data_IF_584546393140
#
_entry.id   IF_584546393140
#
_cell.length_a   1.000
_cell.length_b   1.000
_cell.length_c   1.000
_cell.angle_alpha   90.00
_cell.angle_beta   90.00
_cell.angle_gamma   90.00
#
_symmetry.space_group_name_H-M   'P 1'
#
loop_
_entity.id
_entity.type
_entity.pdbx_description
1 polymer ?
#
# COMPACT_ATOMS: atom_id res chain seq x y z
N UNK A 1 34.86 37.66 -9.10
CA UNK A 1 34.76 36.62 -9.82
C UNK A 1 33.78 35.97 -8.84
N UNK A 2 34.88 35.71 -7.29
CA UNK A 2 33.93 34.97 -6.55
C UNK A 2 32.20 34.82 -6.42
N UNK A 3 31.74 35.60 -6.32
CA UNK A 3 30.45 35.70 -6.21
C UNK A 3 29.46 35.11 -7.22
N UNK A 4 30.18 34.98 -8.50
CA UNK A 4 29.30 34.74 -9.91
C UNK A 4 29.82 33.16 -9.61
N UNK A 5 30.88 32.48 -9.44
CA UNK A 5 31.24 30.90 -8.64
C UNK A 5 30.01 30.71 -7.69
N UNK A 6 30.24 31.56 -6.80
CA UNK A 6 28.94 31.17 -5.28
C UNK A 6 27.36 30.99 -6.20
N UNK A 7 27.17 31.83 -6.64
CA UNK A 7 25.46 31.88 -7.31
C UNK A 7 25.98 30.41 -8.28
N UNK A 8 26.35 30.23 -9.03
CA UNK A 8 26.43 29.02 -10.08
C UNK A 8 26.20 28.13 -9.46
N UNK A 9 27.17 27.64 -8.37
CA UNK A 9 27.39 26.42 -7.50
C UNK A 9 26.06 26.85 -6.58
N UNK A 10 25.66 27.36 -6.18
CA UNK A 10 23.93 27.93 -5.68
C UNK A 10 23.01 26.95 -6.77
N UNK A 11 22.87 27.62 -7.99
CA UNK A 11 22.13 27.36 -9.11
C UNK A 11 22.13 25.87 -8.99
N UNK A 12 23.47 25.04 -9.21
CA UNK A 12 23.26 23.84 -9.84
C UNK A 12 22.97 22.98 -8.48
N UNK A 13 22.97 23.38 -7.08
CA UNK A 13 22.67 22.41 -6.00
C UNK A 13 20.71 22.71 -5.95
N UNK A 14 20.66 23.73 -6.30
CA UNK A 14 19.01 23.93 -6.45
C UNK A 14 18.39 22.78 -7.55
N UNK A 15 19.06 22.45 -8.39
CA UNK A 15 19.01 21.76 -10.01
C UNK A 15 19.00 20.18 -9.80
N UNK A 16 20.26 20.10 -8.36
CA UNK A 16 19.99 18.60 -7.73
C UNK A 16 19.34 18.02 -7.00
N UNK A 17 18.53 19.20 -6.48
CA UNK A 17 17.68 18.89 -5.44
C UNK A 17 16.63 18.74 -5.82
N UNK A 18 16.32 19.63 -7.08
CA UNK A 18 15.21 19.21 -7.43
C UNK A 18 14.90 17.65 -8.78
N UNK A 19 16.47 17.71 -9.08
CA UNK A 19 16.62 16.46 -9.80
C UNK A 19 15.76 15.52 -9.01
N UNK A 20 16.62 15.36 -7.72
CA UNK A 20 16.67 14.32 -6.92
C UNK A 20 15.09 13.99 -5.96
N UNK A 21 14.55 15.21 -5.43
CA UNK A 21 12.34 15.35 -5.63
C UNK A 21 11.89 14.36 -6.85
N UNK A 22 12.12 14.76 -7.94
CA UNK A 22 11.64 14.40 -9.17
C UNK A 22 12.08 12.75 -9.03
N UNK A 23 13.53 12.01 -9.14
CA UNK A 23 13.66 10.75 -9.28
C UNK A 23 13.03 10.12 -8.09
N UNK A 24 13.14 10.75 -6.89
CA UNK A 24 11.92 10.01 -5.93
C UNK A 24 10.94 9.63 -5.97
N UNK A 25 10.14 10.89 -6.44
CA UNK A 25 8.80 10.34 -7.20
C UNK A 25 8.25 9.15 -8.07
N UNK A 26 9.46 9.10 -8.71
CA UNK A 26 9.20 8.45 -10.10
C UNK A 26 9.55 6.81 -9.21
N UNK A 27 10.95 6.73 -8.72
CA UNK A 27 10.96 5.63 -8.09
C UNK A 27 9.87 5.24 -6.89
N UNK A 28 9.53 5.72 -6.07
CA UNK A 28 7.98 5.72 -5.44
C UNK A 28 6.52 5.16 -6.46
N UNK A 29 6.58 5.55 -7.48
CA UNK A 29 5.68 5.60 -8.38
C UNK A 29 5.42 4.33 -8.89
N UNK A 30 6.93 3.54 -9.14
CA UNK A 30 7.22 2.57 -10.16
C UNK A 30 7.28 1.16 -9.06
N UNK A 31 7.59 1.37 -7.85
CA UNK A 31 7.88 0.73 -6.95
C UNK A 31 6.21 0.52 -5.90
N UNK A 32 5.42 1.27 -5.82
CA UNK A 32 3.80 1.20 -5.15
C UNK A 32 3.06 1.61 -6.24
N UNK A 33 2.90 1.26 -7.44
CA UNK A 33 1.28 1.65 -8.42
C UNK A 33 0.43 1.81 -7.28
N UNK A 34 -0.43 2.93 -7.67
CA UNK A 34 -1.19 3.04 -7.34
C UNK A 34 -2.64 2.61 -7.17
N UNK A 35 -2.68 1.26 -7.28
CA UNK A 35 -3.74 0.46 -7.71
C UNK A 35 -4.25 0.30 -6.87
N UNK A 36 -5.70 0.56 -6.62
CA UNK A 36 -6.35 0.50 -5.43
C UNK A 36 -6.17 1.88 -4.20
N UNK A 37 -5.89 2.87 -4.82
CA UNK A 37 -5.39 4.12 -3.90
C UNK A 37 -7.34 4.29 -3.39
N UNK A 38 -8.02 4.34 -3.73
CA UNK A 38 -9.31 4.78 -3.17
C UNK A 38 -9.32 3.51 -1.98
N UNK A 39 -9.15 2.31 -2.06
CA UNK A 39 -9.20 1.50 -0.76
C UNK A 39 -8.01 1.63 0.27
N UNK A 40 -7.42 1.45 -0.04
CA UNK A 40 -5.83 1.55 0.61
C UNK A 40 -6.36 2.93 1.95
N UNK A 41 -6.02 4.17 1.05
CA UNK A 41 -6.56 5.89 1.64
C UNK A 41 -7.79 5.50 2.70
N UNK A 42 -8.63 5.05 2.14
CA UNK A 42 -9.76 5.06 2.98
C UNK A 42 -9.25 4.30 4.35
N UNK A 43 -9.14 2.76 4.32
CA UNK A 43 -9.08 1.84 5.19
C UNK A 43 -7.77 2.60 6.08
N UNK A 44 -6.72 2.85 5.74
CA UNK A 44 -5.62 3.18 6.33
C UNK A 44 -5.60 3.97 7.00
N UNK A 45 -7.01 5.40 6.82
CA UNK A 45 -7.40 6.54 7.56
C UNK A 45 -8.66 5.96 8.92
N UNK A 46 -9.36 4.82 8.15
CA UNK A 46 -10.17 4.34 9.13
C UNK A 46 -9.75 3.70 10.72
N UNK A 47 -8.11 2.89 9.94
CA UNK A 47 -7.87 2.10 10.92
C UNK A 47 -6.45 2.83 11.99
N UNK A 48 -6.23 3.90 11.24
CA UNK A 48 -5.26 5.13 11.79
C UNK A 48 -3.33 3.87 11.55
N UNK A 49 -3.79 3.59 10.48
CA UNK A 49 -2.56 2.78 9.47
C UNK A 49 -2.00 3.79 8.88
N UNK A 50 -0.73 3.65 8.77
CA UNK A 50 0.11 4.09 7.36
C UNK A 50 0.05 3.39 6.37
N UNK A 51 -0.52 4.14 5.10
CA UNK A 51 -0.90 3.78 3.87
C UNK A 51 0.41 3.02 2.92
N UNK A 52 1.73 3.58 3.57
CA UNK A 52 2.51 2.90 2.75
C UNK A 52 3.18 1.17 3.19
N UNK A 53 2.67 1.13 4.49
CA UNK A 53 2.97 -0.33 5.00
C UNK A 53 1.70 -0.83 4.26
N UNK A 54 0.44 -0.91 4.28
CA UNK A 54 -0.70 -1.56 3.45
C UNK A 54 -0.18 -1.84 1.76
N UNK A 55 0.45 -0.67 1.55
CA UNK A 55 0.95 -0.83 -0.13
C UNK A 55 2.11 -1.78 -0.07
N UNK A 56 3.38 -1.70 0.91
CA UNK A 56 4.14 -2.67 1.38
C UNK A 56 3.67 -3.84 1.05
N UNK A 57 2.87 -4.67 2.33
CA UNK A 57 2.12 -6.06 2.33
C UNK A 57 1.43 -6.30 1.60
N UNK A 58 0.79 -5.43 0.28
CA UNK A 58 0.48 -5.95 -0.79
C UNK A 58 1.19 -6.38 -1.91
N UNK A 59 2.13 -5.60 -1.57
CA UNK A 59 3.28 -6.11 -2.65
C UNK A 59 3.96 -7.27 -2.76
N UNK A 60 4.85 -7.46 -0.94
CA UNK A 60 4.92 -8.53 -0.72
C UNK A 60 4.26 -9.62 -0.99
N UNK A 61 3.48 -9.71 -0.63
CA UNK A 61 2.00 -10.63 -0.57
C UNK A 61 1.56 -11.04 -1.68
N UNK A 62 1.24 -10.27 -2.63
CA UNK A 62 0.56 -10.53 -4.09
C UNK A 62 0.91 -9.99 -5.28
N UNK A 63 2.04 -9.02 -4.97
CA UNK A 63 2.33 -8.31 -6.10
C UNK A 63 1.42 -7.50 -6.70
N UNK A 64 -0.16 -6.88 -6.23
CA UNK A 64 -1.09 -6.40 -6.41
C UNK A 64 -1.92 -6.73 -7.44
N UNK A 65 -1.61 -8.68 -7.40
CA UNK A 65 -2.43 -9.50 -7.75
C UNK A 65 -3.84 -10.11 -6.98
N UNK A 66 -4.67 -9.37 -7.25
CA UNK A 66 -6.35 -9.91 -6.79
C UNK A 66 -6.68 -10.97 -6.71
N UNK A 67 -6.46 -11.81 -7.50
CA UNK A 67 -6.48 -13.22 -7.56
C UNK A 67 -5.66 -14.05 -7.04
N UNK A 68 -4.27 -13.79 -6.57
CA UNK A 68 -3.59 -14.99 -5.94
C UNK A 68 -4.13 -15.41 -4.82
N UNK A 69 -3.17 -16.76 -4.75
CA UNK A 69 -4.01 -17.88 -4.16
C UNK A 69 -2.94 -18.77 -4.04
N UNK A 70 -2.49 -18.81 -2.38
CA UNK A 70 -0.83 -19.55 -2.05
C UNK A 70 -1.61 -21.29 -1.70
N UNK A 71 -0.27 -22.03 -1.83
CA UNK A 71 -0.20 -23.52 -1.53
C UNK A 71 -0.62 -23.37 0.07
N UNK A 72 -0.36 -22.23 0.95
CA UNK A 72 -1.65 -22.42 1.97
C UNK A 72 -2.64 -22.11 2.21
N UNK A 73 -2.93 -21.57 0.68
CA UNK A 73 -4.53 -20.98 0.63
C UNK A 73 -4.96 -19.87 1.39
N UNK A 74 -3.80 -19.37 1.09
CA UNK A 74 -3.69 -17.39 1.58
C UNK A 74 -4.39 -16.90 0.54
N UNK A 75 -5.42 -16.05 0.76
CA UNK A 75 -6.19 -15.38 -0.62
C UNK A 75 -6.20 -13.79 -0.92
N UNK A 76 -5.89 -13.48 -1.94
CA UNK A 76 -5.79 -12.21 -2.42
C UNK A 76 -5.09 -11.30 -2.35
N UNK A 77 -5.06 -9.80 -2.12
CA UNK A 77 -4.16 -8.72 -1.82
C UNK A 77 -3.41 -8.59 -0.91
N UNK A 78 -3.77 -9.17 -0.24
CA UNK A 78 -2.82 -9.41 1.47
C UNK A 78 -2.73 -10.32 1.74
N UNK A 79 -2.74 -11.71 1.66
CA UNK A 79 -3.05 -12.89 1.54
C UNK A 79 -3.39 -13.66 2.93
N UNK A 80 -5.24 -13.36 2.58
CA UNK A 80 -5.84 -13.51 4.16
C UNK A 80 -6.06 -15.18 4.29
N UNK A 81 -6.01 -15.63 4.94
CA UNK A 81 -6.28 -17.06 5.54
C UNK A 81 -8.06 -16.71 5.70
N UNK A 82 -8.29 -17.92 5.11
CA UNK A 82 -9.98 -18.17 5.49
C UNK A 82 -10.53 -17.89 6.71
N UNK A 83 -9.92 -18.53 7.98
CA UNK A 83 -10.07 -19.08 9.33
C UNK A 83 -10.17 -16.99 9.73
N UNK A 84 -8.82 -16.67 9.75
CA UNK A 84 -8.41 -15.55 9.88
C UNK A 84 -9.77 -13.87 9.19
N UNK A 85 -10.01 -14.02 8.24
CA UNK A 85 -10.83 -13.26 7.88
C UNK A 85 -12.03 -13.54 7.58
N UNK A 86 -12.86 -14.67 8.42
CA UNK A 86 -13.87 -14.47 8.60
C UNK A 86 -14.19 -13.70 10.70
N UNK A 87 -13.44 -14.29 11.29
CA UNK A 87 -13.10 -13.68 12.62
C UNK A 87 -12.82 -12.06 12.38
N UNK A 88 -11.83 -12.00 11.59
CA UNK A 88 -11.94 -10.05 11.41
C UNK A 88 -13.05 -9.80 11.13
N UNK A 89 -13.51 -10.05 9.72
CA UNK A 89 -14.98 -9.67 9.29
C UNK A 89 -16.28 -9.83 10.45
N UNK A 90 -16.00 -10.82 11.45
CA UNK A 90 -17.02 -10.57 12.66
C UNK A 90 -17.05 -9.82 13.24
N UNK A 91 -16.08 -8.90 13.39
CA UNK A 91 -15.60 -8.05 14.65
C UNK A 91 -15.74 -6.36 13.64
N UNK A 92 -15.45 -6.47 12.57
CA UNK A 92 -15.93 -5.41 11.85
C UNK A 92 -17.26 -5.10 11.16
N UNK A 93 -18.25 -6.19 11.44
CA UNK A 93 -19.32 -5.97 10.49
C UNK A 93 -20.59 -6.40 10.62
N UNK A 94 -20.02 -7.92 12.07
CA UNK A 94 -21.19 -8.41 12.67
C UNK A 94 -21.67 -9.83 11.38
N UNK A 95 -20.57 -10.28 10.71
CA UNK A 95 -21.56 -10.18 9.48
C UNK A 95 -20.24 -11.67 8.78
N UNK A 96 -20.30 -12.63 8.27
CA UNK A 96 -19.63 -13.79 7.54
C UNK A 96 -19.30 -13.14 6.32
N UNK A 97 -17.85 -13.22 6.28
CA UNK A 97 -17.45 -13.49 4.47
C UNK A 97 -16.94 -14.81 3.97
N UNK A 98 -16.92 -14.39 2.85
CA UNK A 98 -16.88 -16.18 1.94
C UNK A 98 -15.81 -16.28 1.30
N UNK A 99 -15.10 -17.13 0.98
CA UNK A 99 -13.65 -17.08 0.16
C UNK A 99 -13.96 -16.00 -1.27
N UNK A 100 -14.79 -16.39 -1.84
CA UNK A 100 -15.13 -15.56 -3.17
C UNK A 100 -14.74 -14.07 -2.97
N UNK A 101 -15.44 -13.95 -2.25
CA UNK A 101 -15.35 -12.23 -1.80
C UNK A 101 -14.16 -11.50 -1.10
N UNK A 102 -13.38 -12.49 -0.38
CA UNK A 102 -12.02 -12.61 -0.19
C UNK A 102 -10.78 -11.61 -1.64
N UNK A 103 -11.36 -12.50 -2.90
CA UNK A 103 -10.82 -11.94 -3.57
C UNK A 103 -11.16 -10.31 -4.62
N UNK A 104 -12.41 -9.87 -3.31
CA UNK A 104 -12.52 -8.25 -3.86
C UNK A 104 -11.82 -7.57 -3.17
N UNK A 105 -11.09 -6.24 -4.34
CA UNK A 105 -9.85 -5.57 -3.57
C UNK A 105 -10.43 -5.19 -2.07
N UNK A 106 -11.48 -4.37 -2.44
CA UNK A 106 -11.86 -2.92 -1.10
C UNK A 106 -12.06 -4.58 -0.05
N UNK A 107 -12.46 -5.72 -0.10
CA UNK A 107 -13.05 -6.43 0.93
C UNK A 107 -12.09 -7.11 1.53
N UNK A 108 -10.91 -7.37 0.82
CA UNK A 108 -9.40 -7.83 0.87
C UNK A 108 -8.59 -6.66 1.63
N UNK A 109 -9.08 -5.89 1.21
CA UNK A 109 -7.85 -4.32 1.82
C UNK A 109 -8.22 -4.08 3.41
N UNK A 110 -9.97 -4.06 2.97
CA UNK A 110 -10.54 -3.53 4.38
C UNK A 110 -10.23 -4.81 5.76
N UNK A 111 -10.40 -6.06 5.57
CA UNK A 111 -9.80 -7.30 6.27
C UNK A 111 -8.81 -7.06 6.93
N UNK A 112 -7.76 -7.36 5.93
CA UNK A 112 -6.09 -6.96 6.34
C UNK A 112 -5.41 -5.73 6.73
N UNK A 113 -5.96 -4.58 6.38
CA UNK A 113 -6.05 -3.31 7.11
C UNK A 113 -6.12 -2.77 8.84
N UNK A 114 -7.84 -3.72 9.01
CA UNK A 114 -7.83 -4.04 10.64
C UNK A 114 -7.21 -4.90 10.98
N UNK A 115 -7.31 -6.10 10.65
CA UNK A 115 -6.07 -7.05 11.35
C UNK A 115 -4.21 -6.27 11.59
N UNK A 116 -4.03 -5.50 11.14
CA UNK A 116 -2.87 -5.20 11.02
C UNK A 116 -2.87 -4.00 12.00
N UNK A 117 -3.82 -3.14 12.83
CA UNK A 117 -4.33 -2.64 13.38
C UNK A 117 -4.33 -2.89 14.60
N UNK A 118 -4.89 -4.20 15.19
CA UNK A 118 -5.26 -5.06 16.12
C UNK A 118 -3.87 -5.51 17.01
#
# INVERSE_FOLDING_TARGET
MAKKITLIIFIILILLIFQWNNLSETIQKQIYPKKYEQYVDKYSQECDVDNLLIYSIIKVESNFNEKANSHAEAIGLMQLMENTAVETYGHIEAQTVNVEELYQPEINIKIGTYYFST
#
